data_IF_089247469130
#
_entry.id   IF_089247469130
#
_cell.length_a   1.000
_cell.length_b   1.000
_cell.length_c   1.000
_cell.angle_alpha   90.00
_cell.angle_beta   90.00
_cell.angle_gamma   90.00
#
_symmetry.space_group_name_H-M   'P 1'
#
loop_
_entity.id
_entity.type
_entity.pdbx_description
1 polymer ?
#
# COMPACT_ATOMS: atom_id res chain seq x y z
N UNK A 1 -0.44 -0.78 22.46
CA UNK A 1 0.02 -1.07 21.12
C UNK A 1 1.10 -1.30 20.89
N UNK A 2 1.19 -2.69 20.12
CA UNK A 2 2.63 -3.38 19.78
C UNK A 2 3.03 -2.86 18.70
N UNK A 3 5.12 -3.37 18.48
CA UNK A 3 5.30 -2.86 17.82
C UNK A 3 5.66 -3.35 16.60
N UNK A 4 4.67 -4.42 16.70
CA UNK A 4 4.41 -5.00 15.18
C UNK A 4 3.07 -4.01 14.69
N UNK A 5 2.30 -3.81 15.04
CA UNK A 5 1.04 -2.34 14.49
C UNK A 5 1.68 -1.03 14.53
N UNK A 6 2.85 -0.55 15.02
CA UNK A 6 3.31 0.60 14.51
C UNK A 6 4.14 -0.15 13.18
N UNK A 7 4.88 -0.88 12.88
CA UNK A 7 5.82 -1.14 11.91
C UNK A 7 4.99 -1.51 10.76
N UNK A 8 4.06 -2.15 11.26
CA UNK A 8 2.62 -2.48 9.68
C UNK A 8 2.55 -0.99 9.55
N UNK A 9 1.56 -0.35 10.50
CA UNK A 9 1.39 1.48 9.88
C UNK A 9 2.47 1.95 9.13
N UNK A 10 3.83 2.28 9.33
CA UNK A 10 4.63 2.54 8.42
C UNK A 10 5.31 2.15 7.14
N UNK A 11 4.63 0.84 7.37
CA UNK A 11 4.96 -0.27 5.56
C UNK A 11 4.06 0.16 4.96
N UNK A 12 2.73 0.21 5.63
CA UNK A 12 1.30 0.53 4.87
C UNK A 12 1.35 1.55 4.18
N UNK A 13 2.32 2.86 4.66
CA UNK A 13 1.98 4.53 4.77
C UNK A 13 3.50 4.40 3.57
N UNK A 14 4.16 3.92 3.86
CA UNK A 14 5.27 3.70 2.74
C UNK A 14 4.97 3.79 1.39
N UNK A 15 4.20 2.11 1.51
CA UNK A 15 3.82 1.39 0.18
C UNK A 15 2.51 2.22 -0.55
N UNK A 16 1.75 2.76 0.12
CA UNK A 16 0.70 3.77 -0.26
C UNK A 16 1.45 5.26 -0.90
N UNK A 17 2.54 5.86 -0.59
CA UNK A 17 3.78 6.88 -0.89
C UNK A 17 3.95 6.21 -2.55
N UNK A 18 4.52 5.23 -2.88
CA UNK A 18 4.87 4.70 -4.19
C UNK A 18 3.51 4.71 -5.18
N UNK A 19 2.44 3.81 -4.60
CA UNK A 19 1.21 3.84 -5.30
C UNK A 19 1.09 5.60 -5.76
N UNK A 20 0.47 6.53 -4.60
CA UNK A 20 0.53 7.81 -5.17
C UNK A 20 1.41 8.59 -5.96
N UNK A 21 3.03 8.25 -5.47
CA UNK A 21 3.68 8.68 -7.09
C UNK A 21 3.50 7.98 -8.19
N UNK A 22 3.35 6.59 -8.54
CA UNK A 22 2.62 6.23 -9.81
C UNK A 22 1.63 6.72 -10.45
N UNK A 23 0.65 6.79 -9.40
CA UNK A 23 -0.64 8.01 -9.95
C UNK A 23 -0.37 9.54 -10.16
N UNK A 24 0.64 10.18 -9.74
CA UNK A 24 0.87 11.33 -9.81
C UNK A 24 1.72 11.19 -11.30
N UNK A 25 2.40 10.33 -11.40
CA UNK A 25 3.08 9.89 -12.99
C UNK A 25 1.86 10.13 -14.03
N UNK A 26 1.18 9.63 -14.01
CA UNK A 26 -0.16 9.15 -14.76
C UNK A 26 -1.02 10.00 -15.01
N UNK A 27 -0.82 11.03 -14.33
CA UNK A 27 -2.08 12.62 -13.98
C UNK A 27 -1.96 12.93 -15.72
N UNK A 28 -3.25 13.32 -15.85
CA UNK A 28 -4.19 13.62 -15.70
C UNK A 28 -5.43 12.38 -15.98
N UNK A 29 -4.64 11.37 -16.99
CA UNK A 29 -5.75 10.29 -17.38
C UNK A 29 -5.57 8.96 -15.87
N UNK A 30 -4.56 8.97 -15.70
CA UNK A 30 -4.25 7.57 -14.89
C UNK A 30 -4.45 6.29 -15.91
N UNK A 31 -3.86 6.53 -16.88
CA UNK A 31 -3.78 5.47 -17.53
C UNK A 31 -2.36 4.47 -16.98
N UNK A 32 -2.79 3.13 -16.76
CA UNK A 32 -1.30 2.69 -16.73
C UNK A 32 -1.47 1.79 -18.00
N UNK A 33 0.23 1.39 -18.13
CA UNK A 33 0.17 0.43 -19.01
C UNK A 33 0.73 -0.84 -18.13
N UNK A 34 0.75 -2.30 -18.62
CA UNK A 34 0.88 -3.66 -18.15
C UNK A 34 1.97 -3.86 -16.56
N UNK A 35 2.81 -2.90 -16.84
CA UNK A 35 4.03 -3.43 -16.01
C UNK A 35 3.72 -2.45 -15.02
N UNK A 36 2.91 -0.85 -15.00
CA UNK A 36 2.38 -0.04 -13.56
C UNK A 36 1.03 -0.96 -13.47
N UNK A 37 0.43 -1.79 -14.12
CA UNK A 37 -0.71 -2.17 -13.38
C UNK A 37 -0.22 -3.73 -12.25
N UNK A 38 0.51 -4.42 -13.01
CA UNK A 38 1.61 -5.36 -12.43
C UNK A 38 1.93 -4.69 -10.94
N UNK A 39 2.68 -3.64 -10.89
CA UNK A 39 3.22 -3.28 -9.75
C UNK A 39 1.79 -2.53 -8.68
N UNK A 40 1.59 -1.72 -9.25
CA UNK A 40 0.03 -1.32 -8.43
C UNK A 40 -0.59 -2.66 -7.70
N UNK A 41 -0.75 -3.67 -8.48
CA UNK A 41 -1.40 -4.83 -7.86
C UNK A 41 -0.37 -5.22 -6.73
N UNK A 42 0.88 -5.49 -7.19
CA UNK A 42 1.66 -5.91 -6.24
C UNK A 42 1.66 -5.08 -4.88
N UNK A 43 2.42 -3.94 -4.77
CA UNK A 43 1.85 -2.64 -3.92
C UNK A 43 0.28 -2.92 -2.74
N UNK A 44 -0.67 -2.91 -3.66
CA UNK A 44 -2.25 -3.03 -2.93
C UNK A 44 -1.89 -4.20 -1.97
N UNK A 45 -1.54 -5.84 -2.83
CA UNK A 45 -1.51 -6.88 -2.35
C UNK A 45 -0.64 -6.67 -0.81
N UNK A 46 0.28 -6.22 -0.26
CA UNK A 46 1.22 -5.54 0.48
C UNK A 46 0.91 -5.00 1.52
N UNK A 47 -0.06 -3.90 1.09
CA UNK A 47 -0.92 -3.18 1.95
C UNK A 47 -1.77 -3.82 2.45
N UNK A 48 -2.65 -4.54 1.81
CA UNK A 48 -3.48 -5.63 2.10
C UNK A 48 -2.88 -6.53 3.67
N UNK A 49 -2.07 -6.99 3.16
CA UNK A 49 -1.40 -7.85 4.18
C UNK A 49 -1.08 -7.07 5.49
N UNK A 50 -0.66 -5.76 5.64
CA UNK A 50 -0.42 -4.84 6.55
C UNK A 50 -1.86 -4.32 7.61
N UNK A 51 -2.71 -4.55 6.20
CA UNK A 51 -4.19 -3.94 6.85
C UNK A 51 -4.30 -5.21 7.67
N UNK A 52 -4.04 -6.38 7.56
CA UNK A 52 -4.68 -7.91 8.36
C UNK A 52 -3.85 -7.48 9.62
N UNK A 53 -2.69 -7.57 9.59
CA UNK A 53 -2.02 -7.30 11.09
C UNK A 53 -2.61 -6.31 11.81
N UNK A 54 -2.71 -4.69 10.92
CA UNK A 54 -3.35 -3.98 12.14
C UNK A 54 -4.61 -4.58 13.05
N UNK A 55 -5.24 -5.09 11.86
CA UNK A 55 -6.89 -5.99 11.71
C UNK A 55 -6.73 -6.87 13.50
N UNK A 56 -5.69 -7.54 13.20
CA UNK A 56 -5.54 -8.59 14.24
C UNK A 56 -4.57 -7.79 15.23
N UNK A 57 -4.08 -6.82 15.69
CA UNK A 57 -3.30 -6.28 16.48
C UNK A 57 -4.14 -5.05 17.23
N UNK A 58 -5.26 -4.26 16.50
CA UNK A 58 -5.71 -2.90 17.03
C UNK A 58 -7.29 -3.79 17.59
N UNK A 59 -8.26 -4.50 16.37
CA UNK A 59 -9.64 -4.42 16.90
C UNK A 59 -9.83 -5.86 17.10
N UNK A 60 -8.86 -7.14 17.10
CA UNK A 60 -8.93 -8.55 17.66
C UNK A 60 -8.42 -8.38 19.06
#
# INVERSE_FOLDING_TARGET
MSKRAVDAVFQALFILSDIRFLLRRTAPGHDLDEEEKKRAATSIAKVKRQIAILEEELVR
#
